data_IF_122807557211
#
_entry.id   IF_122807557211
#
_cell.length_a   1.000
_cell.length_b   1.000
_cell.length_c   1.000
_cell.angle_alpha   90.00
_cell.angle_beta   90.00
_cell.angle_gamma   90.00
#
_symmetry.space_group_name_H-M   'P 1'
#
loop_
_entity.id
_entity.type
_entity.pdbx_description
1 polymer ?
#
# COMPACT_ATOMS: atom_id res chain seq x y z
N UNK A 1 1.17 11.44 8.46
CA UNK A 1 -0.11 12.25 7.92
C UNK A 1 0.06 13.04 7.10
N UNK A 2 0.03 14.17 7.76
CA UNK A 2 0.55 15.62 7.04
C UNK A 2 1.21 15.44 6.17
N UNK A 3 2.35 14.88 6.01
CA UNK A 3 3.08 14.80 4.57
C UNK A 3 2.51 14.28 4.03
N UNK A 4 1.98 12.71 4.38
CA UNK A 4 0.80 12.29 3.28
C UNK A 4 -0.04 12.98 2.49
N UNK A 5 -0.56 13.97 3.43
CA UNK A 5 -1.77 14.80 2.73
C UNK A 5 -0.94 15.80 2.07
N UNK A 6 -0.36 16.12 2.46
CA UNK A 6 0.45 17.34 1.33
C UNK A 6 1.03 16.14 0.06
N UNK A 7 1.22 15.47 0.01
CA UNK A 7 1.29 14.52 -1.29
C UNK A 7 -0.01 14.02 -2.52
N UNK A 8 -0.75 14.12 -1.28
CA UNK A 8 -2.36 13.51 -2.21
C UNK A 8 -3.07 15.17 -2.74
N UNK A 9 -2.47 16.27 -2.72
CA UNK A 9 -2.44 17.33 -3.03
C UNK A 9 -2.13 17.69 -4.33
N UNK A 10 -1.16 16.90 -4.75
CA UNK A 10 -0.11 17.01 -5.82
C UNK A 10 -0.22 16.29 -6.75
N UNK A 11 -0.45 14.52 -6.43
CA UNK A 11 -0.22 13.53 -6.86
C UNK A 11 -1.39 12.86 -6.73
N UNK A 12 -1.82 11.80 -7.95
CA UNK A 12 -2.46 11.41 -8.44
C UNK A 12 -2.16 9.79 -7.86
N UNK A 13 -1.34 9.45 -7.55
CA UNK A 13 -1.03 8.07 -7.91
C UNK A 13 0.31 8.34 -6.20
N UNK A 14 0.30 7.59 -5.55
CA UNK A 14 1.25 7.50 -3.82
C UNK A 14 1.36 5.83 -3.92
N UNK A 15 2.25 5.59 -4.03
CA UNK A 15 3.00 4.24 -3.51
C UNK A 15 3.60 4.72 -1.99
N UNK A 16 2.92 3.63 -0.86
CA UNK A 16 3.67 3.72 -0.04
C UNK A 16 4.17 2.30 0.59
N UNK A 17 5.80 2.03 1.04
CA UNK A 17 6.15 1.16 0.94
C UNK A 17 6.81 1.38 2.43
N UNK A 18 6.50 -0.24 3.21
CA UNK A 18 6.91 -0.01 4.63
C UNK A 18 5.75 1.20 5.50
N UNK A 19 4.12 0.52 5.21
CA UNK A 19 3.36 0.93 5.96
C UNK A 19 3.19 -0.10 6.90
N UNK A 20 3.16 0.49 8.79
CA UNK A 20 3.67 -0.19 9.62
C UNK A 20 1.77 -0.82 10.15
N UNK A 21 0.97 -0.26 9.26
CA UNK A 21 -0.47 -0.60 9.73
C UNK A 21 -0.38 -1.87 9.33
N UNK A 22 -1.34 -2.63 10.74
CA UNK A 22 -2.46 -3.32 10.86
C UNK A 22 -3.05 -3.85 10.04
N UNK A 23 -3.61 -5.25 9.34
CA UNK A 23 -5.25 -5.42 8.79
C UNK A 23 -5.99 -4.59 9.56
N UNK A 24 -6.47 -4.90 10.59
CA UNK A 24 -7.59 -3.41 11.57
C UNK A 24 -7.11 -2.30 11.06
N UNK A 25 -6.05 -1.73 10.95
CA UNK A 25 -5.96 -0.42 10.73
C UNK A 25 -5.85 0.07 9.49
N UNK A 26 -6.25 -0.55 8.49
CA UNK A 26 -5.85 -0.45 6.89
C UNK A 26 -7.13 0.84 6.83
N UNK A 27 -8.52 1.34 7.48
CA UNK A 27 -9.45 2.44 7.70
C UNK A 27 -8.69 3.70 8.20
N UNK A 28 -7.24 3.45 8.77
CA UNK A 28 -6.37 4.23 8.98
C UNK A 28 -5.65 5.02 8.11
N UNK A 29 -5.99 4.88 6.46
CA UNK A 29 -5.43 5.39 5.79
C UNK A 29 -6.54 6.41 5.06
N UNK A 30 -8.00 5.89 4.96
CA UNK A 30 -8.78 6.84 5.11
C UNK A 30 -9.19 7.70 5.86
N UNK A 31 -9.55 6.91 6.90
CA UNK A 31 -9.47 8.41 7.78
C UNK A 31 -8.98 9.95 7.80
N UNK A 32 -7.77 9.52 7.62
CA UNK A 32 -6.63 10.46 7.76
C UNK A 32 -5.74 11.24 6.11
N UNK A 33 -6.45 10.74 5.18
CA UNK A 33 -6.22 10.90 3.68
C UNK A 33 -7.53 11.47 2.82
N UNK A 34 -8.98 12.19 3.31
CA UNK A 34 -9.92 11.80 3.10
C UNK A 34 -9.76 12.41 0.98
N UNK A 35 -10.91 11.17 0.50
CA UNK A 35 -10.91 11.97 -0.97
C UNK A 35 -9.66 10.37 -1.78
N UNK A 36 -8.77 9.61 -0.98
CA UNK A 36 -8.13 9.05 -1.48
C UNK A 36 -8.67 7.72 -1.12
N UNK A 37 -8.62 6.58 -1.75
CA UNK A 37 -9.17 5.29 -2.12
C UNK A 37 -7.79 4.60 -1.99
N UNK A 38 -7.81 3.42 -1.60
CA UNK A 38 -6.11 2.44 -1.49
C UNK A 38 -6.83 0.50 -1.55
N UNK A 39 -5.41 0.49 -2.46
CA UNK A 39 -4.90 -0.91 -2.23
C UNK A 39 -4.37 -1.30 -1.05
N UNK A 40 -4.28 -1.89 -0.12
CA UNK A 40 -3.08 -2.20 0.79
C UNK A 40 -2.87 -3.63 1.49
N UNK A 41 -1.84 -3.72 1.53
CA UNK A 41 -1.76 -5.43 2.16
C UNK A 41 -0.13 -5.51 2.83
N UNK A 42 -0.70 -5.96 4.11
CA UNK A 42 0.22 -6.04 5.41
C UNK A 42 0.29 -7.45 6.01
N UNK A 43 1.30 -7.54 6.83
CA UNK A 43 1.72 -9.10 7.42
C UNK A 43 0.95 -9.12 8.61
N UNK A 44 -0.76 -9.57 8.52
CA UNK A 44 -1.70 -9.90 9.68
C UNK A 44 -2.50 -10.33 9.16
N UNK A 45 -2.84 -11.55 8.15
CA UNK A 45 -3.89 -12.49 8.10
C UNK A 45 -4.30 -13.09 9.00
N UNK A 46 -3.49 -13.36 10.16
CA UNK A 46 -4.51 -14.84 11.22
C UNK A 46 -4.02 -14.74 12.47
N UNK A 47 -2.99 -13.81 13.15
CA UNK A 47 -2.56 -13.93 14.78
C UNK A 47 -2.45 -12.47 15.33
N UNK A 48 -2.83 -12.40 16.20
CA UNK A 48 -2.55 -11.13 17.26
C UNK A 48 -0.76 -11.80 17.77
N UNK A 49 0.48 -10.97 17.02
CA UNK A 49 1.37 -11.39 17.68
C UNK A 49 1.65 -11.05 18.80
N UNK A 50 1.85 -12.14 19.35
CA UNK A 50 2.33 -12.57 20.99
C UNK A 50 2.94 -11.28 21.34
N UNK A 51 2.83 -10.30 22.53
CA UNK A 51 3.62 -9.58 23.04
C UNK A 51 4.84 -9.69 23.37
N UNK A 52 5.20 -10.87 22.95
CA UNK A 52 7.05 -11.04 23.72
C UNK A 52 7.52 -10.74 22.81
N UNK A 53 7.34 -10.72 20.97
CA UNK A 53 8.44 -10.58 20.05
C UNK A 53 7.68 -9.96 19.07
N UNK A 54 8.12 -8.72 18.67
CA UNK A 54 8.33 -7.96 17.70
C UNK A 54 8.63 -8.53 16.51
N UNK A 55 8.10 -9.47 15.71
CA UNK A 55 9.40 -9.70 14.74
C UNK A 55 9.71 -8.98 13.62
N UNK A 56 11.14 -8.45 13.53
CA UNK A 56 11.04 -8.00 12.61
C UNK A 56 10.69 -7.93 11.23
N UNK A 57 9.68 -7.22 10.78
CA UNK A 57 9.13 -7.27 9.57
C UNK A 57 7.44 -6.86 9.80
N UNK A 58 7.48 -5.45 10.09
CA UNK A 58 6.17 -5.13 9.37
C UNK A 58 5.81 -4.17 8.55
N UNK A 59 6.24 -4.39 6.96
CA UNK A 59 6.13 -3.81 6.22
C UNK A 59 5.12 -4.19 5.39
N UNK A 60 3.63 -3.04 4.80
CA UNK A 60 3.18 -3.46 3.86
C UNK A 60 3.17 -2.53 2.97
N UNK A 61 2.28 -2.73 1.96
CA UNK A 61 2.56 -1.98 0.75
C UNK A 61 1.30 -1.49 0.41
N UNK A 62 0.94 -0.17 0.50
CA UNK A 62 -0.30 0.52 -0.39
C UNK A 62 -0.12 1.51 -1.91
N UNK A 63 -1.19 1.30 -2.93
CA UNK A 63 -1.18 1.98 -3.40
C UNK A 63 -3.01 3.17 -3.17
N UNK A 64 -2.17 4.31 -3.33
CA UNK A 64 -3.21 4.97 -3.26
C UNK A 64 -3.67 5.94 -4.47
N UNK A 65 -4.95 6.34 -4.58
CA UNK A 65 -5.56 7.70 -5.69
C UNK A 65 -6.71 8.03 -5.12
N UNK A 66 -7.23 9.27 -6.12
CA UNK A 66 -8.38 10.04 -5.72
C UNK A 66 -9.80 8.96 -6.25
N UNK A 67 -10.67 9.25 -5.26
CA UNK A 67 -12.03 8.41 -5.69
C UNK A 67 -12.75 9.29 -6.74
N UNK A 68 -11.92 9.89 -7.79
CA UNK A 68 -12.64 10.81 -8.58
C UNK A 68 -11.78 9.48 -9.81
N UNK A 69 -10.91 8.89 -9.47
CA UNK A 69 -10.39 8.27 -10.25
C UNK A 69 -10.69 6.10 -10.01
N UNK A 70 -11.60 6.20 -9.11
CA UNK A 70 -11.82 4.94 -8.21
C UNK A 70 -12.33 4.19 -9.45
N UNK A 71 -13.55 4.71 -10.38
CA UNK A 71 -13.89 4.14 -11.40
C UNK A 71 -13.27 3.27 -12.75
N UNK A 72 -11.99 4.22 -12.58
CA UNK A 72 -11.33 3.65 -13.95
C UNK A 72 -9.90 2.39 -13.48
N UNK A 73 -9.95 2.79 -11.21
CA UNK A 73 -8.99 1.53 -10.95
C UNK A 73 -9.89 0.16 -11.03
N UNK A 74 -8.86 -0.83 -11.21
CA UNK A 74 -8.77 -2.05 -10.79
C UNK A 74 -7.77 -2.91 -10.11
N UNK A 75 -8.49 -3.13 -9.01
CA UNK A 75 -7.33 -4.04 -7.73
C UNK A 75 -6.97 -5.00 -8.60
N UNK A 76 -5.84 -5.36 -8.66
CA UNK A 76 -4.97 -6.96 -8.44
C UNK A 76 -4.78 -7.03 -7.52
N UNK A 77 -5.69 -8.98 -7.55
CA UNK A 77 -5.52 -9.58 -6.55
C UNK A 77 -4.17 -10.37 -6.31
N UNK A 78 -3.65 -10.68 -7.30
CA UNK A 78 -2.22 -11.21 -7.31
C UNK A 78 -1.13 -10.63 -6.43
N UNK A 79 -0.31 -11.02 -5.54
CA UNK A 79 0.97 -10.24 -5.16
C UNK A 79 0.49 -10.84 -3.53
N UNK A 80 1.20 -9.85 -2.37
CA UNK A 80 1.30 -10.15 -1.02
C UNK A 80 1.68 -9.03 -0.42
N UNK A 81 2.16 -9.04 0.78
CA UNK A 81 2.24 -7.84 1.68
C UNK A 81 3.61 -7.28 1.04
N UNK A 82 4.52 -7.93 0.47
CA UNK A 82 5.49 -6.95 -0.86
C UNK A 82 5.37 -6.35 -1.64
N UNK A 83 4.10 -6.90 -2.63
CA UNK A 83 4.00 -6.90 -3.99
C UNK A 83 2.51 -6.57 -4.04
N UNK A 84 1.96 -5.07 -4.38
CA UNK A 84 0.41 -5.03 -5.00
C UNK A 84 0.24 -4.88 -6.45
N UNK A 85 -0.70 -4.45 -7.10
CA UNK A 85 -0.51 -3.50 -8.48
C UNK A 85 -2.15 -3.15 -8.41
N UNK A 86 -2.10 -2.27 -9.51
CA UNK A 86 -3.41 -1.71 -9.66
C UNK A 86 -3.42 -1.96 -11.20
N UNK A 87 -4.56 -1.62 -11.98
CA UNK A 87 -4.76 -1.61 -13.65
C UNK A 87 -5.43 -0.27 -13.43
N UNK A 88 -5.12 0.34 -13.91
CA UNK A 88 -5.88 2.01 -14.41
C UNK A 88 -6.48 1.37 -16.09
N UNK A 89 -7.45 1.60 -15.84
CA UNK A 89 -8.44 1.72 -17.41
C UNK A 89 -8.42 3.38 -17.97
N UNK A 90 -7.85 3.27 -19.07
CA UNK A 90 -8.43 4.79 -19.79
C UNK A 90 -8.85 4.26 -21.08
N UNK A 91 -9.61 5.33 -21.72
CA UNK A 91 -9.86 4.63 -23.09
C UNK A 91 -8.76 4.42 -24.12
N UNK A 92 -7.91 4.43 -23.84
CA UNK A 92 -7.49 3.71 -25.10
C UNK A 92 -5.52 2.95 -25.07
N UNK A 93 -5.92 2.79 -23.24
CA UNK A 93 -4.77 2.00 -23.00
C UNK A 93 -5.08 1.65 -21.54
N UNK A 94 -4.62 -0.07 -21.12
CA UNK A 94 -4.27 0.11 -19.50
C UNK A 94 -3.13 0.57 -19.45
N UNK A 95 -2.56 0.48 -17.97
CA UNK A 95 -1.78 0.96 -17.22
C UNK A 95 -1.85 0.15 -15.69
N UNK A 96 -0.63 -0.76 -16.45
CA UNK A 96 -1.02 -1.34 -14.79
C UNK A 96 0.59 -0.66 -13.99
N UNK A 97 0.34 -0.25 -12.61
CA UNK A 97 0.84 0.05 -11.82
C UNK A 97 1.28 -1.04 -10.44
N UNK A 98 2.46 -1.12 -10.49
CA UNK A 98 2.73 -2.20 -9.24
C UNK A 98 3.70 -1.16 -8.12
N UNK A 99 4.18 -1.72 -7.34
CA UNK A 99 4.10 -1.38 -6.19
C UNK A 99 4.60 -2.64 -5.17
N UNK A 100 6.25 -2.30 -5.08
CA UNK A 100 7.10 -3.54 -5.17
C UNK A 100 8.05 -2.85 -3.95
N UNK A 101 8.02 -3.88 -2.64
CA UNK A 101 9.08 -3.42 -1.51
C UNK A 101 10.02 -4.98 -1.26
N UNK A 102 11.15 -4.22 -1.96
CA UNK A 102 11.53 -5.59 -2.26
C UNK A 102 12.74 -5.48 -0.97
N UNK A 103 13.40 -7.00 -0.82
CA UNK A 103 14.43 -7.13 0.60
C UNK A 103 15.95 -6.37 -0.07
N UNK A 104 16.31 -5.57 0.96
CA UNK A 104 17.59 -4.85 0.34
C UNK A 104 18.61 -5.83 1.01
N UNK A 105 19.93 -5.67 -0.28
CA UNK A 105 20.75 -6.97 0.37
C UNK A 105 20.96 -6.77 1.71
N UNK A 106 21.39 -8.04 3.03
CA UNK A 106 21.83 -8.06 4.03
C UNK A 106 23.50 -7.75 3.70
N UNK A 107 24.08 -6.64 4.11
CA UNK A 107 25.92 -6.35 3.87
C UNK A 107 26.48 -7.63 4.85
N UNK A 108 25.89 -8.33 5.42
CA UNK A 108 26.41 -9.67 6.14
C UNK A 108 26.61 -10.78 5.17
N UNK A 109 26.49 -10.82 4.34
CA UNK A 109 26.74 -12.59 3.39
C UNK A 109 27.52 -12.33 2.26
N UNK A 110 29.10 -11.48 2.03
CA UNK A 110 29.78 -11.04 1.63
C UNK A 110 31.11 -11.77 1.88
#
# INVERSE_FOLDING_TARGET
MKFLEHLSQKHAFICLQEHWLWTFEKDYIDKHIPGMMNHSRCHDVNDPISNFQIPRGRGGVAILWPSSLDSHVKKLEDGNERIIAIEIQTRNKATCLVNAYMPTKNPTLT
#
